data_IF_729797964647
#
_entry.id   IF_729797964647
#
_cell.length_a   1.000
_cell.length_b   1.000
_cell.length_c   1.000
_cell.angle_alpha   90.00
_cell.angle_beta   90.00
_cell.angle_gamma   90.00
#
_symmetry.space_group_name_H-M   'P 1'
#
loop_
_entity.id
_entity.type
_entity.pdbx_description
1 polymer ?
#
# COMPACT_ATOMS: atom_id res chain seq x y z
N UNK A 1 -18.53 35.95 26.20
CA UNK A 1 -18.00 35.01 26.09
C UNK A 1 -17.90 34.00 25.52
N UNK A 2 -16.38 34.18 24.16
CA UNK A 2 -16.04 33.15 23.38
C UNK A 2 -15.43 31.58 24.15
N UNK A 3 -15.69 30.17 24.07
CA UNK A 3 -15.71 28.92 24.35
C UNK A 3 -14.29 28.97 23.57
N UNK A 4 -13.11 28.48 24.51
CA UNK A 4 -11.82 27.89 24.13
C UNK A 4 -12.03 27.17 23.06
N UNK A 5 -10.84 27.20 21.74
CA UNK A 5 -10.89 26.39 20.97
C UNK A 5 -10.26 24.22 21.66
N UNK A 6 -11.31 23.67 20.85
CA UNK A 6 -10.74 22.17 21.63
C UNK A 6 -9.60 21.84 21.21
N UNK A 7 -8.92 21.24 21.73
CA UNK A 7 -7.67 20.61 21.56
C UNK A 7 -7.44 19.69 20.84
N UNK A 8 -6.84 19.47 19.67
CA UNK A 8 -7.26 18.42 18.90
C UNK A 8 -6.80 16.75 19.74
N UNK A 9 -7.72 15.93 19.71
CA UNK A 9 -7.19 14.69 20.21
C UNK A 9 -6.30 13.70 20.00
N UNK A 10 -5.26 13.53 19.93
CA UNK A 10 -4.45 12.61 19.21
C UNK A 10 -4.83 11.17 19.43
N UNK A 11 -5.68 10.74 18.55
CA UNK A 11 -5.93 9.18 18.85
C UNK A 11 -4.79 8.21 18.67
N UNK A 12 -4.99 7.17 19.75
CA UNK A 12 -3.84 6.63 20.09
C UNK A 12 -3.64 5.61 18.98
N UNK A 13 -2.36 5.60 17.96
CA UNK A 13 -2.12 4.82 17.14
C UNK A 13 -2.01 3.73 17.32
N UNK A 14 -2.82 2.47 17.02
CA UNK A 14 -3.12 1.44 17.16
C UNK A 14 -1.79 0.21 17.22
N UNK A 15 -1.15 -0.49 17.99
CA UNK A 15 -0.31 -1.48 17.49
C UNK A 15 -0.26 -1.51 16.51
N UNK A 16 0.25 -2.38 15.61
CA UNK A 16 0.46 -3.25 14.23
C UNK A 16 0.14 -4.54 14.97
N UNK A 17 -1.46 -5.20 14.56
CA UNK A 17 -1.99 -6.31 14.66
C UNK A 17 -0.66 -7.40 13.79
N UNK A 18 0.26 -8.08 13.90
CA UNK A 18 0.75 -8.64 12.42
C UNK A 18 -0.26 -9.92 12.26
N UNK A 19 -0.12 -9.89 11.06
CA UNK A 19 -1.62 -10.98 10.32
C UNK A 19 -0.63 -12.24 10.71
N UNK A 20 -1.56 -13.18 11.23
CA UNK A 20 -1.37 -14.82 11.21
C UNK A 20 -1.84 -14.97 9.39
N UNK A 21 -1.84 -14.58 8.54
CA UNK A 21 -1.98 -15.25 7.04
C UNK A 21 -0.69 -16.05 6.41
N UNK A 22 -0.52 -16.50 5.54
CA UNK A 22 0.11 -16.86 4.63
C UNK A 22 0.10 -16.66 3.27
N UNK A 23 -1.03 -15.12 3.39
CA UNK A 23 -0.96 -13.90 2.56
C UNK A 23 -0.40 -13.43 2.42
N UNK A 24 0.62 -12.74 1.32
CA UNK A 24 1.63 -11.69 1.70
C UNK A 24 0.71 -10.07 0.95
N UNK A 25 0.66 -9.53 1.96
CA UNK A 25 0.15 -8.15 2.55
C UNK A 25 0.81 -7.23 2.36
N UNK A 26 0.60 -5.73 1.16
CA UNK A 26 1.93 -4.87 0.93
C UNK A 26 0.64 -4.26 1.77
N UNK A 27 1.52 -3.24 2.44
CA UNK A 27 1.22 -1.54 3.11
C UNK A 27 2.18 -0.58 2.57
N UNK A 28 1.63 0.14 2.47
CA UNK A 28 2.55 1.47 1.98
C UNK A 28 1.91 2.80 2.81
N UNK A 29 2.94 3.28 3.62
CA UNK A 29 2.72 4.60 3.98
C UNK A 29 3.33 6.13 3.20
N UNK A 30 2.50 6.80 3.23
CA UNK A 30 3.20 7.97 2.07
C UNK A 30 2.64 9.03 2.20
N UNK A 31 3.85 10.31 2.40
CA UNK A 31 3.56 11.76 2.76
C UNK A 31 3.94 12.63 1.44
N UNK A 32 3.44 13.45 0.84
CA UNK A 32 3.87 14.66 0.25
C UNK A 32 4.44 15.37 0.81
N UNK A 33 5.35 16.40 0.40
CA UNK A 33 6.07 17.40 0.74
C UNK A 33 5.87 18.52 -0.07
N UNK A 34 5.47 19.61 0.52
CA UNK A 34 5.59 20.75 -0.25
C UNK A 34 7.15 21.72 -0.44
N UNK A 35 7.02 21.92 -1.76
CA UNK A 35 7.71 23.09 -2.26
C UNK A 35 8.08 24.62 -2.11
N UNK A 36 9.24 25.10 -1.25
CA UNK A 36 9.47 26.40 -0.37
C UNK A 36 9.34 27.45 -1.68
N UNK A 37 8.22 27.49 -2.37
CA UNK A 37 8.46 29.00 -3.09
C UNK A 37 7.37 29.71 -2.52
N UNK A 38 8.22 30.61 -1.64
CA UNK A 38 7.28 31.51 -1.04
C UNK A 38 6.37 32.13 -2.24
N UNK A 39 5.03 32.30 -1.88
CA UNK A 39 4.07 32.80 -2.28
C UNK A 39 2.34 32.78 -0.89
N UNK A 40 2.42 34.01 -0.20
CA UNK A 40 1.15 33.41 0.49
C UNK A 40 -0.13 33.90 -0.06
N UNK A 41 -0.89 33.63 -0.77
CA UNK A 41 -2.37 33.73 -0.77
C UNK A 41 -3.29 32.71 -1.47
N UNK A 42 -4.21 31.93 -0.15
CA UNK A 42 -5.21 30.86 -0.47
C UNK A 42 -4.36 29.91 -1.38
N UNK A 43 -4.19 28.64 -0.14
CA UNK A 43 -4.09 27.51 -0.98
C UNK A 43 -4.66 26.43 0.57
N UNK A 44 -5.95 26.11 0.55
CA UNK A 44 -6.52 24.91 1.10
C UNK A 44 -5.31 23.87 1.14
N UNK A 45 -4.96 22.97 2.60
CA UNK A 45 -3.48 22.45 2.54
C UNK A 45 -3.60 21.53 1.50
N UNK A 46 -2.46 21.18 1.26
CA UNK A 46 -1.89 20.47 -0.41
C UNK A 46 -1.29 19.63 0.36
N UNK A 47 -1.24 19.08 1.69
CA UNK A 47 -0.50 18.42 2.72
C UNK A 47 -1.37 17.29 2.99
N UNK A 48 -1.29 16.39 2.44
CA UNK A 48 -2.07 15.11 2.10
C UNK A 48 -1.49 13.70 2.31
N UNK A 49 -1.94 12.61 3.08
CA UNK A 49 -1.18 11.28 3.46
C UNK A 49 -2.38 10.03 2.24
N UNK A 50 -1.37 8.96 1.96
CA UNK A 50 -2.15 8.30 1.64
C UNK A 50 -1.48 6.79 2.06
N UNK A 51 -2.92 6.09 2.73
CA UNK A 51 -2.29 4.36 2.95
C UNK A 51 -2.50 3.81 1.76
N UNK A 52 -2.03 2.33 1.47
CA UNK A 52 -2.57 1.91 0.50
C UNK A 52 -2.12 0.43 1.63
N UNK A 53 -3.06 -0.86 1.29
CA UNK A 53 -3.25 -1.82 1.83
C UNK A 53 -3.68 -2.43 0.83
N UNK A 54 -2.52 -3.52 0.09
CA UNK A 54 -3.34 -4.52 -1.36
C UNK A 54 -3.00 -5.91 -0.88
N UNK A 55 -3.64 -7.03 -1.00
CA UNK A 55 -3.16 -8.29 -0.93
C UNK A 55 -2.76 -8.84 -2.42
N UNK A 56 -1.63 -9.38 -2.38
CA UNK A 56 -1.47 -10.22 -3.75
C UNK A 56 -2.24 -11.19 -3.72
N UNK A 57 -2.53 -11.57 -5.03
CA UNK A 57 -3.26 -12.89 -6.05
C UNK A 57 -2.17 -13.59 -5.95
N UNK A 58 -0.83 -13.69 -6.03
CA UNK A 58 0.39 -14.76 -5.88
C UNK A 58 0.53 -15.75 -4.66
N UNK A 59 -0.26 -16.98 -4.24
CA UNK A 59 -0.72 -17.69 -3.40
C UNK A 59 0.80 -18.51 -3.88
N UNK A 60 1.56 -18.18 -2.42
CA UNK A 60 2.72 -19.04 -1.76
C UNK A 60 2.93 -19.71 -0.89
N UNK A 61 3.09 -20.87 -0.62
CA UNK A 61 3.58 -21.35 1.26
C UNK A 61 4.92 -21.45 1.49
N UNK A 62 4.95 -21.03 2.65
CA UNK A 62 6.84 -21.26 3.40
C UNK A 62 6.83 -22.80 3.55
N UNK A 63 6.14 -23.68 3.65
CA UNK A 63 6.68 -25.25 3.55
C UNK A 63 7.43 -25.31 2.09
N UNK A 64 6.35 -24.90 1.03
CA UNK A 64 6.71 -25.41 -0.26
C UNK A 64 5.70 -26.23 -0.55
N UNK A 65 4.53 -26.22 -0.04
CA UNK A 65 3.06 -26.89 -0.24
C UNK A 65 2.40 -26.91 -1.57
N UNK A 66 2.52 -25.70 -1.69
CA UNK A 66 2.22 -24.48 -3.02
C UNK A 66 3.35 -24.92 -4.21
N UNK A 67 3.23 -26.02 -4.81
CA UNK A 67 4.00 -26.30 -5.70
C UNK A 67 3.54 -25.65 -7.64
N UNK A 68 4.65 -25.60 -8.17
CA UNK A 68 3.92 -24.93 -9.39
C UNK A 68 2.35 -25.49 -10.19
N UNK A 69 2.57 -26.57 -10.40
CA UNK A 69 1.20 -27.32 -10.44
C UNK A 69 -0.03 -27.57 -9.79
N UNK A 70 0.38 -26.65 -8.88
CA UNK A 70 -1.06 -26.98 -7.63
C UNK A 70 -1.67 -25.83 -7.73
N UNK A 71 -3.52 -25.70 -7.35
CA UNK A 71 -4.41 -25.18 -8.30
C UNK A 71 -4.18 -23.82 -7.90
N UNK A 72 -3.56 -23.29 -6.88
CA UNK A 72 -3.62 -22.01 -6.40
C UNK A 72 -2.46 -21.21 -6.87
N UNK A 73 -1.28 -22.02 -7.54
CA UNK A 73 -0.37 -21.39 -8.86
C UNK A 73 -0.99 -21.37 -9.96
N UNK A 74 -1.57 -22.22 -10.24
CA UNK A 74 -2.42 -21.96 -11.64
C UNK A 74 -3.35 -20.75 -11.48
N UNK A 75 -4.02 -20.62 -10.68
CA UNK A 75 -5.19 -19.20 -10.24
C UNK A 75 -3.99 -18.35 -10.18
N UNK A 76 -3.37 -18.21 -9.57
CA UNK A 76 -2.15 -16.74 -9.34
C UNK A 76 -1.84 -16.38 -11.27
N UNK A 77 -1.52 -17.38 -11.85
CA UNK A 77 -0.96 -17.27 -13.24
C UNK A 77 -2.08 -16.73 -13.60
N UNK A 78 -2.95 -17.82 -13.94
CA UNK A 78 -4.44 -17.19 -15.12
C UNK A 78 -5.25 -15.73 -14.51
N UNK A 79 -5.24 -15.81 -13.07
CA UNK A 79 -5.74 -14.45 -13.19
C UNK A 79 -5.18 -12.79 -13.19
N UNK A 80 -3.73 -13.10 -13.15
CA UNK A 80 -2.49 -12.48 -13.55
C UNK A 80 -2.76 -12.21 -14.95
N UNK A 81 -2.47 -13.10 -16.02
CA UNK A 81 -2.73 -13.39 -17.27
C UNK A 81 -3.96 -12.90 -17.88
N UNK A 82 -4.95 -13.13 -17.64
CA UNK A 82 -6.63 -12.58 -17.63
C UNK A 82 -6.50 -11.02 -17.74
N UNK A 83 -5.79 -10.57 -16.21
CA UNK A 83 -5.71 -9.18 -15.38
C UNK A 83 -5.06 -8.10 -17.03
N UNK A 84 -3.82 -8.66 -16.88
CA UNK A 84 -3.31 -8.35 -18.34
C UNK A 84 -4.06 -8.60 -19.83
N UNK A 85 -5.03 -8.99 -19.78
CA UNK A 85 -5.43 -9.10 -21.39
C UNK A 85 -6.56 -8.28 -21.51
N UNK A 86 -6.96 -7.85 -20.22
CA UNK A 86 -8.58 -6.43 -20.25
C UNK A 86 -7.94 -5.60 -19.06
N UNK A 87 -7.04 -5.01 -19.63
CA UNK A 87 -6.29 -3.55 -19.26
C UNK A 87 -6.20 -3.51 -17.72
N UNK A 88 -6.59 -4.70 -16.45
CA UNK A 88 -6.74 -4.22 -15.59
C UNK A 88 -5.78 -5.30 -14.70
N UNK A 89 -4.63 -4.89 -14.29
CA UNK A 89 -3.57 -5.99 -13.56
C UNK A 89 -4.11 -5.83 -12.23
N UNK A 90 -3.65 -7.02 -11.83
CA UNK A 90 -3.53 -7.91 -10.62
C UNK A 90 -2.10 -7.60 -9.92
N UNK A 91 -1.09 -7.18 -10.07
CA UNK A 91 -0.35 -7.06 -9.69
C UNK A 91 0.19 -5.29 -8.91
N UNK A 92 -0.78 -5.11 -8.50
CA UNK A 92 -0.89 -4.07 -7.59
C UNK A 92 -0.54 -3.87 -6.46
N UNK A 93 -0.23 -5.31 -5.79
CA UNK A 93 0.56 -5.30 -4.49
C UNK A 93 2.16 -4.86 -5.09
N UNK A 94 2.62 -5.48 -6.07
CA UNK A 94 4.24 -4.97 -6.52
C UNK A 94 4.19 -3.43 -7.05
N UNK A 95 3.06 -3.26 -7.88
CA UNK A 95 3.25 -1.51 -8.55
C UNK A 95 2.94 -0.51 -7.52
N UNK A 96 2.39 -1.22 -6.65
CA UNK A 96 1.56 0.27 -6.37
C UNK A 96 2.50 1.54 -5.46
N UNK A 97 4.01 0.85 -4.92
CA UNK A 97 5.39 1.70 -5.07
C UNK A 97 5.50 2.58 -6.08
N UNK A 98 5.73 2.13 -7.43
CA UNK A 98 6.33 3.28 -8.21
C UNK A 98 4.91 3.56 -8.68
N UNK A 99 3.88 3.62 -8.41
CA UNK A 99 2.77 4.20 -9.20
C UNK A 99 2.51 5.40 -7.94
N UNK A 100 2.58 5.24 -6.95
CA UNK A 100 2.62 6.06 -5.65
C UNK A 100 3.85 7.33 -6.03
N UNK A 101 5.49 6.81 -6.54
CA UNK A 101 6.29 7.69 -7.08
C UNK A 101 6.30 8.59 -7.69
N UNK A 102 5.23 7.90 -9.02
CA UNK A 102 5.35 8.88 -10.57
C UNK A 102 3.90 9.39 -9.56
N UNK A 103 2.94 9.62 -9.08
CA UNK A 103 2.14 10.41 -9.07
C UNK A 103 2.83 11.84 -8.08
N UNK A 104 4.06 11.17 -7.89
CA UNK A 104 4.87 13.07 -7.37
C UNK A 104 4.75 12.95 -5.76
N UNK A 105 4.45 11.36 -4.84
CA UNK A 105 4.48 11.51 -3.56
C UNK A 105 6.35 11.12 -3.38
N UNK A 106 7.07 12.06 -2.21
CA UNK A 106 7.95 11.68 -2.15
C UNK A 106 8.92 11.12 -1.28
N UNK A 107 7.76 10.60 0.24
CA UNK A 107 8.11 9.91 1.04
C UNK A 107 7.28 8.49 1.21
N UNK A 108 7.81 7.83 0.24
CA UNK A 108 6.79 6.21 0.13
C UNK A 108 7.95 5.48 1.35
N UNK A 109 7.21 4.60 2.05
CA UNK A 109 7.22 3.98 2.89
C UNK A 109 7.03 2.42 2.84
N UNK A 110 7.13 1.27 1.96
CA UNK A 110 6.29 0.18 1.83
C UNK A 110 7.06 -0.85 2.98
N UNK A 111 6.27 -1.68 3.41
CA UNK A 111 6.14 -2.94 4.23
C UNK A 111 5.15 -3.96 3.66
N UNK A 112 6.09 -5.27 3.48
CA UNK A 112 5.62 -6.39 2.55
C UNK A 112 5.71 -7.23 3.97
N UNK A 113 4.66 -7.95 3.80
CA UNK A 113 4.24 -9.09 4.65
C UNK A 113 4.40 -10.48 3.86
N UNK A 114 4.42 -11.80 4.34
CA UNK A 114 4.51 -13.04 4.24
C UNK A 114 5.35 -13.12 2.74
N UNK A 115 6.53 -12.38 2.35
CA UNK A 115 7.15 -12.55 1.57
C UNK A 115 9.16 -12.13 1.49
N UNK A 116 9.46 -13.07 2.19
CA UNK A 116 11.23 -13.11 2.53
C UNK A 116 11.59 -12.79 0.80
N UNK A 117 12.48 -11.89 1.12
CA UNK A 117 12.98 -11.59 -0.17
C UNK A 117 13.83 -13.26 -1.12
N UNK A 118 13.49 -13.15 -2.63
CA UNK A 118 14.35 -14.33 -3.36
C UNK A 118 14.84 -13.37 -3.84
#
# INVERSE_FOLDING_TARGET
MSAPPAEPVELPVAPPVEPESDIPVVRSFVRRRELQTGLRSTQKSLSGWIEQLEMSIDFKSDDGTVTNDHVFSVWSRTFVEAGEKFGKTFRIADLAREYIVGAGFDKVVEKKFGQWLS
#
